data_IF_963472319966
#
_entry.id   IF_963472319966
#
_cell.length_a   1.000
_cell.length_b   1.000
_cell.length_c   1.000
_cell.angle_alpha   90.00
_cell.angle_beta   90.00
_cell.angle_gamma   90.00
#
_symmetry.space_group_name_H-M   'P 1'
#
loop_
_entity.id
_entity.type
_entity.pdbx_description
1 polymer ?
#
# COMPACT_ATOMS: atom_id res chain seq x y z
N UNK A 1 6.81 -15.55 0.32
CA UNK A 1 5.77 -15.15 -0.20
C UNK A 1 6.07 -14.24 -0.27
N UNK A 2 5.41 -13.22 1.10
CA UNK A 2 5.53 -11.59 1.71
C UNK A 2 6.39 -11.40 1.62
N UNK A 3 7.89 -11.65 2.33
CA UNK A 3 8.93 -11.35 2.56
C UNK A 3 9.38 -10.43 0.80
N UNK A 4 10.01 -11.56 0.11
CA UNK A 4 10.61 -10.82 -1.13
C UNK A 4 10.04 -9.70 -1.92
N UNK A 5 8.15 -9.65 -2.31
CA UNK A 5 7.75 -8.56 -2.54
C UNK A 5 7.59 -6.96 -1.19
N UNK A 6 7.51 -7.35 -0.39
CA UNK A 6 7.87 -5.98 0.79
C UNK A 6 9.41 -5.61 0.94
N UNK A 7 10.41 -6.38 0.67
CA UNK A 7 11.66 -6.22 0.59
C UNK A 7 11.75 -5.39 -0.78
N UNK A 8 11.82 -5.80 -1.99
CA UNK A 8 11.64 -5.38 -2.97
C UNK A 8 10.57 -3.77 -3.13
N UNK A 9 9.52 -3.58 -1.98
CA UNK A 9 8.92 -2.60 -1.90
C UNK A 9 9.55 -1.31 -1.03
N UNK A 10 10.62 -1.63 0.25
CA UNK A 10 11.06 -0.94 0.43
C UNK A 10 12.17 0.25 -0.42
N UNK A 11 12.90 -0.77 -1.23
CA UNK A 11 14.22 -0.26 -2.12
C UNK A 11 13.33 0.61 -3.55
N UNK A 12 12.15 0.27 -3.56
CA UNK A 12 11.16 0.81 -4.85
C UNK A 12 11.10 2.54 -4.68
N UNK A 13 10.96 3.52 -5.59
CA UNK A 13 10.89 4.65 -5.87
C UNK A 13 8.85 4.81 -5.54
N UNK A 14 8.15 6.19 -5.52
CA UNK A 14 7.37 6.63 -5.86
C UNK A 14 6.89 5.88 -7.10
N UNK A 15 7.50 6.25 -8.51
CA UNK A 15 6.57 5.56 -9.33
C UNK A 15 6.41 3.85 -9.94
N UNK A 16 6.96 2.92 -8.97
CA UNK A 16 7.33 1.64 -9.06
C UNK A 16 6.32 0.97 -7.98
N UNK A 17 6.27 1.95 -6.83
CA UNK A 17 5.05 1.76 -5.97
C UNK A 17 3.91 0.57 -6.57
N UNK A 18 2.65 1.35 -7.23
CA UNK A 18 1.88 1.18 -8.32
C UNK A 18 1.76 -0.48 -8.83
N UNK A 19 2.95 -0.48 -9.44
CA UNK A 19 2.71 -2.18 -9.98
C UNK A 19 2.51 -3.03 -9.21
N UNK A 20 3.35 -3.06 -8.00
CA UNK A 20 3.63 -3.89 -6.62
C UNK A 20 2.42 -4.33 -6.03
N UNK A 21 1.67 -2.94 -5.68
CA UNK A 21 0.78 -3.42 -4.41
C UNK A 21 -0.46 -4.28 -5.11
N UNK A 22 -0.59 -4.54 -5.75
CA UNK A 22 -1.62 -5.67 -6.39
C UNK A 22 -0.93 -7.19 -5.99
N UNK A 23 0.40 -7.67 -6.46
CA UNK A 23 0.80 -8.52 -5.48
C UNK A 23 1.35 -8.95 -4.42
N UNK A 24 1.12 -8.03 -3.83
CA UNK A 24 1.29 -7.21 -2.10
C UNK A 24 0.08 -7.57 -1.54
N UNK A 25 -1.07 -7.21 -1.71
CA UNK A 25 -2.13 -7.09 -1.50
C UNK A 25 -3.10 -8.33 -1.29
N UNK A 26 -2.40 -9.01 -2.70
CA UNK A 26 -2.91 -10.32 -2.91
C UNK A 26 -2.65 -11.61 -1.56
N UNK A 27 -1.23 -11.44 -1.60
CA UNK A 27 -0.76 -12.31 -0.58
C UNK A 27 -1.21 -11.59 0.81
N UNK A 28 -1.64 -10.70 0.85
CA UNK A 28 -2.09 -10.30 2.42
C UNK A 28 -3.46 -10.70 1.98
N UNK A 29 -4.72 -10.89 1.13
CA UNK A 29 -5.85 -11.55 0.76
C UNK A 29 -5.55 -13.41 1.20
N UNK A 30 -4.39 -13.85 0.41
CA UNK A 30 -4.12 -15.48 1.07
C UNK A 30 -3.95 -15.27 2.59
N UNK A 31 -2.96 -14.72 3.14
CA UNK A 31 -3.01 -14.96 4.47
C UNK A 31 -3.96 -14.68 5.19
N UNK A 32 -5.09 -13.74 4.76
CA UNK A 32 -6.67 -14.20 5.33
C UNK A 32 -7.37 -15.20 5.42
N UNK A 33 -7.09 -15.38 3.99
CA UNK A 33 -8.14 -16.54 3.56
C UNK A 33 -7.72 -18.08 3.68
N UNK A 34 -6.41 -18.03 4.44
CA UNK A 34 -5.64 -19.30 4.40
C UNK A 34 -5.44 -19.89 5.45
N UNK A 35 -4.77 -19.09 5.97
CA UNK A 35 -3.97 -19.11 7.63
C UNK A 35 -5.03 -19.57 8.73
N UNK A 36 -4.60 -20.18 9.82
CA UNK A 36 -5.48 -20.48 10.27
C UNK A 36 -5.27 -19.82 11.97
N UNK A 37 -3.87 -19.52 11.64
CA UNK A 37 -3.64 -17.98 13.27
C UNK A 37 -3.06 -16.64 12.86
N UNK A 38 -3.32 -16.28 11.77
CA UNK A 38 -2.44 -15.23 11.62
C UNK A 38 -3.83 -14.21 11.00
N UNK A 39 -5.18 -15.10 10.68
CA UNK A 39 -6.23 -14.52 9.92
C UNK A 39 -7.11 -13.33 10.80
N UNK A 40 -6.37 -13.17 11.78
CA UNK A 40 -7.02 -11.66 12.86
C UNK A 40 -7.21 -10.93 12.25
N UNK A 41 -8.34 -9.72 12.75
CA UNK A 41 -8.38 -8.52 12.12
C UNK A 41 -7.18 -7.49 12.55
N UNK A 42 -6.84 -7.50 14.07
CA UNK A 42 -5.86 -6.80 14.29
C UNK A 42 -4.26 -7.41 13.73
N UNK A 43 -3.84 -8.31 13.05
CA UNK A 43 -2.93 -8.55 12.65
C UNK A 43 -2.83 -8.28 11.41
N UNK A 44 -4.14 -8.05 10.62
CA UNK A 44 -4.25 -7.43 9.48
C UNK A 44 -4.17 -5.93 8.97
N UNK A 45 -4.99 -5.71 10.02
CA UNK A 45 -5.12 -4.41 9.82
C UNK A 45 -3.46 -3.57 10.09
N UNK A 46 -2.78 -4.43 11.50
CA UNK A 46 -1.02 -4.10 11.29
C UNK A 46 -0.46 -3.87 10.57
N UNK A 47 -0.80 -5.12 10.00
CA UNK A 47 0.38 -5.53 8.32
C UNK A 47 0.38 -4.35 7.48
N UNK A 48 -1.38 -4.02 7.39
CA UNK A 48 -1.88 -2.92 6.16
C UNK A 48 -1.32 -1.49 6.95
N UNK A 49 -1.13 -0.92 7.69
CA UNK A 49 -1.15 -0.02 8.41
C UNK A 49 0.65 -0.45 8.00
N UNK A 50 1.61 -1.10 8.51
CA UNK A 50 2.87 -0.66 8.15
C UNK A 50 3.40 -0.91 6.44
N UNK A 51 2.61 -1.40 5.82
CA UNK A 51 2.62 -1.35 4.21
C UNK A 51 2.43 0.24 3.97
N UNK A 52 1.12 0.61 4.23
CA UNK A 52 0.59 2.10 4.39
C UNK A 52 1.84 2.87 4.78
N UNK A 53 2.28 3.07 5.80
CA UNK A 53 3.58 3.69 6.73
C UNK A 53 4.75 3.63 5.68
N UNK A 54 4.97 2.42 5.28
CA UNK A 54 5.88 1.94 4.11
C UNK A 54 6.14 3.15 2.83
N UNK A 55 4.66 2.80 2.04
CA UNK A 55 4.83 3.64 0.95
C UNK A 55 4.25 5.29 1.08
N UNK A 56 4.12 6.00 2.42
CA UNK A 56 4.51 7.23 2.85
C UNK A 56 5.91 7.43 3.10
N UNK A 57 6.92 6.63 3.53
CA UNK A 57 7.95 6.40 4.01
C UNK A 57 8.40 6.90 2.47
N UNK A 58 8.33 5.69 1.45
CA UNK A 58 9.14 6.08 0.20
C UNK A 58 8.65 7.31 -0.51
N UNK A 59 7.32 8.12 -0.53
CA UNK A 59 7.24 9.12 -0.59
C UNK A 59 7.72 10.21 -0.63
N UNK A 60 8.37 10.04 0.94
CA UNK A 60 8.89 11.13 1.92
C UNK A 60 10.06 11.30 1.24
N UNK A 61 10.85 10.13 1.10
CA UNK A 61 12.59 10.03 0.84
C UNK A 61 12.28 10.94 -1.00
N UNK A 62 11.50 10.48 -1.64
CA UNK A 62 11.37 10.92 -2.79
C UNK A 62 11.24 12.34 -3.13
N UNK A 63 10.52 13.27 -2.00
CA UNK A 63 10.16 14.82 -2.02
C UNK A 63 11.57 15.64 -1.33
N UNK A 64 12.28 16.03 -2.76
CA UNK A 64 13.45 17.22 -2.41
C UNK A 64 13.08 18.77 -2.22
N UNK A 65 12.65 19.11 -1.06
CA UNK A 65 12.41 20.48 0.09
C UNK A 65 13.19 21.49 -1.13
N UNK A 66 14.27 21.32 -1.10
CA UNK A 66 14.98 22.57 -2.03
C UNK A 66 14.79 22.31 -3.69
N UNK A 67 14.22 21.61 -4.07
CA UNK A 67 13.71 21.20 -5.81
C UNK A 67 12.27 21.68 -5.44
N UNK A 68 11.80 21.56 -4.55
CA UNK A 68 10.34 22.34 -5.00
C UNK A 68 10.70 24.35 -4.44
N UNK A 69 11.17 25.12 -3.49
CA UNK A 69 11.10 26.08 -3.21
C UNK A 69 12.79 26.90 -4.13
N UNK A 70 13.81 26.59 -4.35
CA UNK A 70 14.85 26.83 -4.98
C UNK A 70 15.69 26.79 -6.04
N UNK A 71 15.16 25.13 -7.07
CA UNK A 71 15.49 24.86 -8.06
C UNK A 71 14.86 24.88 -9.27
N UNK A 72 16.18 25.10 -10.77
CA UNK A 72 15.28 24.85 -11.79
C UNK A 72 14.90 23.65 -12.12
N UNK A 73 14.79 22.90 -11.60
CA UNK A 73 14.36 21.66 -11.32
C UNK A 73 12.53 21.39 -10.75
N UNK A 74 12.24 21.95 -10.97
CA UNK A 74 10.40 22.17 -10.31
C UNK A 74 9.30 21.16 -11.01
N UNK A 75 10.12 20.81 -12.44
CA UNK A 75 9.00 20.06 -12.85
C UNK A 75 9.19 18.74 -12.55
N UNK A 76 10.16 18.31 -12.39
CA UNK A 76 10.79 16.95 -11.43
C UNK A 76 10.36 16.49 -10.00
N UNK A 77 10.31 17.89 -9.21
CA UNK A 77 9.15 18.23 -7.96
C UNK A 77 7.79 17.85 -8.22
N UNK A 78 7.39 18.14 -9.22
CA UNK A 78 6.09 17.81 -9.66
C UNK A 78 5.52 16.59 -10.29
N UNK A 79 6.68 16.14 -10.74
CA UNK A 79 6.81 14.57 -11.25
C UNK A 79 6.50 13.76 -10.00
N UNK A 80 7.45 14.13 -9.37
CA UNK A 80 7.98 13.30 -7.59
C UNK A 80 6.20 13.03 -7.04
N UNK A 81 5.30 14.62 -6.91
CA UNK A 81 4.47 14.44 -6.08
C UNK A 81 3.07 13.59 -6.82
N UNK A 82 2.98 14.25 -8.01
CA UNK A 82 2.29 13.23 -8.75
C UNK A 82 2.34 11.92 -8.96
N UNK A 83 3.85 11.15 -9.01
CA UNK A 83 4.03 10.00 -8.84
C UNK A 83 3.63 9.45 -7.51
N UNK A 84 3.37 9.93 -6.19
CA UNK A 84 2.99 10.01 -5.06
C UNK A 84 1.75 9.82 -5.01
N UNK A 85 0.50 10.76 -5.05
CA UNK A 85 -0.23 10.73 -5.43
C UNK A 85 -1.48 9.42 -6.08
N UNK A 86 -0.89 9.41 -6.84
CA UNK A 86 -0.77 7.98 -7.85
C UNK A 86 -0.76 6.76 -7.14
N UNK A 87 0.24 6.97 -5.83
CA UNK A 87 1.06 5.44 -5.56
C UNK A 87 -0.17 5.26 -4.53
N UNK A 88 -1.06 6.53 -3.81
CA UNK A 88 -1.91 6.37 -2.95
C UNK A 88 -3.23 6.02 -3.50
N UNK A 89 -3.28 6.35 -4.47
CA UNK A 89 -5.00 6.13 -5.35
C UNK A 89 -4.73 4.25 -5.42
N UNK A 90 -3.29 4.17 -6.17
CA UNK A 90 -3.32 2.25 -6.60
C UNK A 90 -3.43 1.81 -5.46
N UNK A 91 -3.17 2.17 -4.33
CA UNK A 91 -2.93 1.28 -2.88
C UNK A 91 -4.22 1.13 -2.58
N UNK A 92 -5.36 2.38 -2.72
CA UNK A 92 -6.58 2.10 -1.93
C UNK A 92 -7.58 1.59 -3.47
N UNK A 93 -7.00 1.58 -4.54
CA UNK A 93 -7.67 0.93 -5.81
C UNK A 93 -7.71 -0.86 -5.51
N UNK A 94 -6.34 -1.03 -4.99
CA UNK A 94 -5.90 -2.53 -4.75
C UNK A 94 -6.48 -3.13 -3.43
N UNK A 95 -6.50 -2.36 -2.58
CA UNK A 95 -7.22 -2.64 -0.93
C UNK A 95 -8.60 -3.21 -1.45
N UNK A 96 -9.81 -2.30 -2.33
CA UNK A 96 -10.73 -2.05 -2.87
C UNK A 96 -10.96 -3.53 -3.53
N UNK A 97 -9.93 -3.77 -4.60
CA UNK A 97 -10.41 -4.70 -5.29
C UNK A 97 -10.29 -5.74 -4.35
N UNK A 98 -8.93 -6.21 -3.66
CA UNK A 98 -9.11 -7.37 -2.23
C UNK A 98 -10.71 -7.45 -1.55
N UNK A 99 -10.54 -6.54 -0.94
CA UNK A 99 -12.26 -6.33 0.09
C UNK A 99 -13.40 -7.20 -1.08
N UNK A 100 -13.32 -6.45 -1.89
CA UNK A 100 -14.44 -6.99 -3.24
C UNK A 100 -14.58 -8.28 -3.67
N UNK A 101 -12.75 -8.88 -3.83
CA UNK A 101 -12.61 -10.52 -3.86
C UNK A 101 -13.01 -11.30 -2.96
N UNK A 102 -13.19 -10.68 -1.68
CA UNK A 102 -13.25 -11.43 -0.25
C UNK A 102 -14.96 -11.53 0.02
N UNK A 103 -15.70 -10.21 -0.47
CA UNK A 103 -16.68 -10.48 -0.24
C UNK A 103 -17.62 -11.28 -1.22
N UNK A 104 -17.11 -11.49 -2.42
CA UNK A 104 -17.38 -12.08 -3.80
C UNK A 104 -17.26 -14.18 -3.21
N UNK A 105 -16.56 -14.26 -2.30
CA UNK A 105 -16.28 -15.76 -1.46
C UNK A 105 -17.26 -16.00 -0.80
N UNK A 106 -18.37 -16.51 -0.83
CA UNK A 106 -19.21 -16.94 0.21
C UNK A 106 -18.95 -17.51 1.44
N UNK A 107 -17.57 -18.22 1.35
CA UNK A 107 -17.05 -19.51 1.58
C UNK A 107 -15.66 -18.51 3.30
N UNK A 108 -15.24 -17.18 2.26
CA UNK A 108 -14.21 -16.96 3.10
C UNK A 108 -15.11 -15.69 4.31
N UNK A 109 -14.07 -15.89 5.18
CA UNK A 109 -13.82 -14.98 6.50
C UNK A 109 -14.17 -13.72 6.07
N UNK A 110 -15.17 -12.93 6.72
CA UNK A 110 -15.70 -10.98 6.48
C UNK A 110 -14.85 -10.66 6.83
N UNK A 111 -14.52 -9.42 5.66
CA UNK A 111 -13.93 -8.67 5.81
C UNK A 111 -14.48 -7.31 6.68
N UNK A 112 -14.15 -7.41 8.07
CA UNK A 112 -15.00 -6.78 8.96
C UNK A 112 -14.83 -5.70 9.69
N UNK A 113 -13.44 -4.81 9.50
CA UNK A 113 -13.12 -3.82 10.08
C UNK A 113 -12.85 -2.52 8.93
N UNK A 114 -13.32 -1.21 9.66
CA UNK A 114 -13.11 0.15 8.56
C UNK A 114 -12.45 0.31 8.28
N UNK A 115 -12.19 1.11 6.93
CA UNK A 115 -11.11 1.65 6.02
C UNK A 115 -10.40 2.17 7.04
N UNK A 116 -10.74 3.58 7.53
CA UNK A 116 -10.23 4.22 8.06
C UNK A 116 -9.15 3.70 9.96
N UNK A 117 -9.29 2.60 10.18
CA UNK A 117 -8.69 1.41 10.84
C UNK A 117 -7.12 1.46 9.66
N UNK A 118 -7.18 1.50 8.46
CA UNK A 118 -5.91 1.65 7.79
C UNK A 118 -5.02 2.60 7.40
N UNK A 119 -6.56 3.58 6.66
CA UNK A 119 -5.76 5.19 5.80
C UNK A 119 -5.87 6.24 6.84
N UNK A 120 -6.56 6.18 8.25
CA UNK A 120 -6.59 7.42 9.27
C UNK A 120 -5.21 7.81 9.61
N UNK A 121 -3.96 7.99 9.33
CA UNK A 121 -2.92 7.75 9.50
C UNK A 121 -2.32 9.03 9.65
#
# INVERSE_FOLDING_TARGET
ALKEPCLELAEAGPAELPAMLPKILNCVRLVWSMSTHYNSPDRIIGLLRRLSNEIIYRCQEGISVENIFQGPKIDDAKKVLSDCIQCGKAFREAYQRVVRLIAADKAAKPWDFPEGSIFAQ
#
